data_IF_143077599945
#
_entry.id   IF_143077599945
#
_cell.length_a   1.000
_cell.length_b   1.000
_cell.length_c   1.000
_cell.angle_alpha   90.00
_cell.angle_beta   90.00
_cell.angle_gamma   90.00
#
_symmetry.space_group_name_H-M   'P 1'
#
loop_
_entity.id
_entity.type
_entity.pdbx_description
1 polymer ?
#
# COMPACT_ATOMS: atom_id res chain seq x y z
N UNK A 1 -32.03 5.86 -0.87
CA UNK A 1 -30.70 5.98 -0.84
C UNK A 1 -29.95 5.26 0.58
N UNK A 2 -29.72 3.71 0.23
CA UNK A 2 -29.58 3.22 1.44
C UNK A 2 -28.14 2.20 1.34
N UNK A 3 -28.00 2.32 -0.25
CA UNK A 3 -26.83 1.17 -0.96
C UNK A 3 -25.02 1.25 -0.66
N UNK A 4 -24.98 2.59 0.06
CA UNK A 4 -23.43 2.97 0.05
C UNK A 4 -23.14 2.84 1.30
N UNK A 5 -22.78 2.68 2.00
CA UNK A 5 -22.36 1.98 3.73
C UNK A 5 -21.71 0.08 3.13
N UNK A 6 -21.12 -0.18 3.11
CA UNK A 6 -20.39 -1.49 2.52
C UNK A 6 -21.05 -2.66 3.58
N UNK A 7 -21.96 -3.24 3.59
CA UNK A 7 -22.82 -4.32 3.79
C UNK A 7 -21.46 -5.57 4.53
N UNK A 8 -20.82 -5.68 3.72
CA UNK A 8 -19.43 -6.60 4.02
C UNK A 8 -18.47 -5.79 4.90
N UNK A 9 -18.59 -5.72 6.14
CA UNK A 9 -17.16 -5.73 7.05
C UNK A 9 -15.68 -5.98 7.10
N UNK A 10 -15.63 -7.40 6.70
CA UNK A 10 -14.61 -8.37 6.74
C UNK A 10 -13.64 -7.39 6.32
N UNK A 11 -12.09 -7.68 6.76
CA UNK A 11 -11.15 -7.65 6.50
C UNK A 11 -10.71 -7.60 4.72
N UNK A 12 -10.24 -6.62 4.33
CA UNK A 12 -10.04 -7.40 2.72
C UNK A 12 -8.32 -7.59 3.00
N UNK A 13 -8.39 -8.79 2.08
CA UNK A 13 -7.33 -9.51 2.14
C UNK A 13 -6.90 -9.69 0.77
N UNK A 14 -5.48 -10.26 0.32
CA UNK A 14 -4.88 -10.44 -1.53
C UNK A 14 -6.29 -11.60 -1.70
N UNK A 15 -7.19 -12.58 -0.88
CA UNK A 15 -7.12 -13.42 -1.55
C UNK A 15 -8.80 -12.60 -1.67
N UNK A 16 -9.35 -12.21 -1.08
CA UNK A 16 -10.72 -11.94 -1.50
C UNK A 16 -10.16 -10.64 -2.34
N UNK A 17 -9.20 -9.82 -2.93
CA UNK A 17 -9.24 -9.08 -4.32
C UNK A 17 -9.00 -10.31 -5.81
N UNK A 18 -9.25 -11.82 -5.35
CA UNK A 18 -8.58 -12.47 -6.55
C UNK A 18 -10.45 -12.84 -6.43
N UNK A 19 -11.11 -13.08 -5.46
CA UNK A 19 -12.02 -13.41 -5.54
C UNK A 19 -13.47 -12.67 -5.76
N UNK A 20 -13.41 -11.12 -5.79
CA UNK A 20 -13.83 -10.02 -6.57
C UNK A 20 -13.30 -9.98 -7.59
N UNK A 21 -12.22 -10.58 -8.47
CA UNK A 21 -12.09 -10.29 -9.58
C UNK A 21 -12.85 -11.17 -10.27
N UNK A 22 -12.76 -12.88 -9.32
CA UNK A 22 -13.59 -13.95 -10.40
C UNK A 22 -14.80 -13.94 -10.49
N UNK A 23 -15.18 -13.12 -9.32
CA UNK A 23 -17.21 -12.54 -9.45
C UNK A 23 -17.29 -11.51 -10.40
N UNK A 24 -16.22 -10.61 -11.14
CA UNK A 24 -16.10 -9.05 -11.86
C UNK A 24 -16.62 -8.25 -11.25
N UNK A 25 -16.51 -8.51 -9.57
CA UNK A 25 -16.50 -6.96 -8.76
C UNK A 25 -15.64 -6.28 -9.14
N UNK A 26 -15.88 -4.84 -9.18
CA UNK A 26 -14.63 -3.57 -9.19
C UNK A 26 -14.03 -3.75 -7.79
N UNK A 27 -12.75 -3.45 -8.14
CA UNK A 27 -12.10 -3.31 -6.67
C UNK A 27 -11.99 -1.63 -6.50
N UNK A 28 -11.93 -0.96 -5.31
CA UNK A 28 -11.86 0.56 -5.11
C UNK A 28 -10.46 0.81 -4.75
N UNK A 29 -9.73 1.34 -5.00
CA UNK A 29 -8.70 2.03 -4.46
C UNK A 29 -8.27 3.80 -4.22
N UNK A 30 -8.27 4.11 -3.00
CA UNK A 30 -7.79 5.40 -3.01
C UNK A 30 -6.57 5.50 -1.96
N UNK A 31 -6.08 6.84 -1.91
CA UNK A 31 -4.55 7.30 -1.63
C UNK A 31 -5.63 7.72 -0.12
N UNK A 32 -4.84 7.64 1.22
CA UNK A 32 -4.97 7.96 2.28
C UNK A 32 -3.21 8.18 2.81
N UNK A 33 -3.15 9.15 3.76
CA UNK A 33 -1.85 9.74 4.35
C UNK A 33 -1.66 9.58 5.82
N UNK A 34 -2.85 9.87 6.62
CA UNK A 34 -3.39 9.97 7.86
C UNK A 34 -4.39 9.35 8.44
N UNK A 35 -4.47 8.97 10.18
CA UNK A 35 -5.54 8.33 10.34
C UNK A 35 -6.61 9.37 10.30
N UNK A 36 -6.90 10.44 9.98
CA UNK A 36 -8.47 10.73 9.86
C UNK A 36 -9.06 10.42 9.09
N UNK A 37 -7.84 10.87 8.07
CA UNK A 37 -8.64 10.46 6.64
C UNK A 37 -8.63 8.96 5.78
N UNK A 38 -7.75 8.02 6.76
CA UNK A 38 -7.96 6.74 6.41
C UNK A 38 -9.12 6.52 7.19
N UNK A 39 -9.95 6.48 8.54
CA UNK A 39 -11.15 6.41 8.88
C UNK A 39 -12.23 6.79 8.12
N UNK A 40 -12.11 8.40 7.34
CA UNK A 40 -13.00 8.19 6.04
C UNK A 40 -13.21 7.32 5.26
N UNK A 41 -12.26 6.90 4.53
CA UNK A 41 -12.07 6.42 3.71
C UNK A 41 -12.38 4.92 3.77
N UNK A 42 -12.11 4.24 4.69
CA UNK A 42 -12.33 2.94 5.21
C UNK A 42 -13.82 2.53 5.66
N UNK A 43 -14.19 3.97 6.36
CA UNK A 43 -15.91 4.16 6.17
C UNK A 43 -16.36 4.16 5.06
N UNK A 44 -16.46 4.99 4.47
CA UNK A 44 -16.97 4.91 2.68
C UNK A 44 -16.15 3.83 1.93
N UNK A 45 -16.22 2.62 2.32
CA UNK A 45 -16.08 1.14 1.85
C UNK A 45 -14.99 1.09 0.65
N UNK A 46 -14.14 1.65 0.86
CA UNK A 46 -12.28 1.40 -0.10
C UNK A 46 -12.16 -0.13 -0.60
N UNK A 47 -11.74 -0.62 -0.60
CA UNK A 47 -11.37 -2.44 -0.36
C UNK A 47 -9.91 -2.19 -0.59
N UNK A 48 -8.86 -1.25 -0.91
CA UNK A 48 -7.55 -0.91 -0.51
C UNK A 48 -7.77 0.61 -0.69
N UNK A 49 -6.33 0.73 0.61
CA UNK A 49 -6.07 1.86 0.80
C UNK A 49 -4.77 2.16 0.93
N UNK A 50 -4.16 3.26 -0.56
CA UNK A 50 -2.95 3.08 -0.37
C UNK A 50 -1.85 4.22 0.04
N UNK A 51 -1.27 3.94 0.58
CA UNK A 51 0.28 4.70 1.52
C UNK A 51 0.79 5.38 0.22
N UNK A 52 0.91 6.13 -0.76
CA UNK A 52 1.67 6.21 -1.99
C UNK A 52 2.41 7.15 -1.76
N UNK A 53 4.02 7.34 -2.73
CA UNK A 53 4.98 7.86 -2.75
C UNK A 53 4.32 9.36 -2.68
N UNK A 54 3.25 9.58 -3.70
CA UNK A 54 2.28 10.48 -4.00
C UNK A 54 2.17 11.48 -2.90
N UNK A 55 2.45 11.31 -1.64
CA UNK A 55 2.83 11.97 -0.65
C UNK A 55 3.98 12.82 -0.69
N UNK A 56 4.40 12.89 -1.17
CA UNK A 56 5.57 13.74 -1.47
C UNK A 56 5.21 15.15 -2.31
N UNK A 57 4.54 15.12 -2.54
CA UNK A 57 3.64 16.12 -3.52
C UNK A 57 2.54 16.89 -2.63
N UNK A 58 1.57 15.69 -2.37
CA UNK A 58 0.15 16.19 -1.70
C UNK A 58 0.83 16.83 -0.03
N UNK A 59 1.30 16.02 0.57
CA UNK A 59 1.46 16.35 1.97
C UNK A 59 2.71 17.11 2.39
N UNK A 60 4.21 17.12 1.57
CA UNK A 60 5.32 17.71 1.54
C UNK A 60 5.44 18.77 0.81
N UNK A 61 4.77 19.00 -0.49
CA UNK A 61 4.97 20.03 -1.39
C UNK A 61 6.18 19.36 -2.24
N UNK A 62 6.63 19.35 -2.59
CA UNK A 62 7.76 18.96 -3.75
C UNK A 62 7.24 18.67 -4.91
N UNK A 63 7.72 18.90 -5.85
CA UNK A 63 7.69 18.86 -7.55
C UNK A 63 7.74 17.37 -7.49
N UNK A 64 8.34 16.56 -7.07
CA UNK A 64 8.36 14.94 -7.74
C UNK A 64 8.41 14.10 -6.63
N UNK A 65 7.85 12.71 -6.94
CA UNK A 65 7.55 11.61 -5.74
C UNK A 65 9.52 11.53 -4.95
N UNK A 66 10.44 11.60 -6.15
CA UNK A 66 12.11 11.52 -5.31
C UNK A 66 12.03 11.67 -3.99
N UNK A 67 11.93 12.97 -3.56
CA UNK A 67 12.52 13.25 -1.99
C UNK A 67 12.04 12.60 -0.79
N UNK A 68 10.61 11.73 -1.33
CA UNK A 68 10.23 11.07 0.09
C UNK A 68 10.91 10.02 0.60
N UNK A 69 11.20 9.68 1.32
CA UNK A 69 12.36 8.79 2.17
C UNK A 69 11.60 7.68 3.10
N UNK A 70 12.23 6.59 3.17
CA UNK A 70 11.61 5.08 3.81
C UNK A 70 11.27 5.91 4.90
N UNK A 71 11.53 6.43 5.50
CA UNK A 71 10.76 6.95 7.12
C UNK A 71 9.70 7.70 7.35
N UNK A 72 9.55 8.88 6.34
CA UNK A 72 8.22 9.28 5.80
C UNK A 72 7.49 8.55 5.52
N UNK A 73 7.45 7.24 4.57
CA UNK A 73 7.02 6.31 4.09
C UNK A 73 6.40 5.61 5.40
N UNK A 74 6.99 4.71 6.02
CA UNK A 74 6.97 4.22 7.57
C UNK A 74 5.61 5.60 7.96
N UNK A 75 6.15 6.82 8.54
CA UNK A 75 5.40 7.87 9.42
C UNK A 75 3.53 7.34 8.60
N UNK A 76 3.67 7.64 7.39
CA UNK A 76 2.14 7.52 6.66
C UNK A 76 1.38 6.16 6.97
N UNK A 77 2.42 5.13 6.61
CA UNK A 77 1.70 3.71 6.64
C UNK A 77 1.03 3.63 7.91
N UNK A 78 2.07 4.17 8.85
CA UNK A 78 1.59 3.22 10.70
C UNK A 78 0.99 4.15 11.12
N UNK A 79 0.40 5.93 10.43
CA UNK A 79 -1.14 6.87 11.01
C UNK A 79 -2.32 6.20 10.13
N UNK A 80 -2.23 6.05 8.75
CA UNK A 80 -2.99 4.91 8.21
C UNK A 80 -3.68 3.35 8.95
N UNK A 81 -3.08 2.31 9.29
CA UNK A 81 -3.00 1.47 8.94
C UNK A 81 -4.05 1.13 10.72
N UNK A 82 -3.68 2.49 11.72
CA UNK A 82 -4.28 3.16 12.87
C UNK A 82 -5.43 3.13 12.27
N UNK A 83 -6.06 4.15 11.27
CA UNK A 83 -7.52 4.34 10.69
C UNK A 83 -7.99 3.16 10.39
N UNK A 84 -7.82 2.04 9.79
CA UNK A 84 -8.11 1.49 8.85
C UNK A 84 -8.88 0.11 9.70
N UNK A 85 -10.10 -0.51 9.49
CA UNK A 85 -10.45 -1.32 10.20
C UNK A 85 -10.69 -2.27 9.44
N UNK A 86 -11.30 -2.45 7.90
CA UNK A 86 -11.91 -3.10 6.48
C UNK A 86 -10.85 -3.04 5.52
N UNK A 87 -10.43 -2.00 4.84
CA UNK A 87 -9.52 -1.90 3.66
C UNK A 87 -8.53 -2.59 4.05
N UNK A 88 -7.77 -3.35 2.97
CA UNK A 88 -6.07 -3.75 2.27
C UNK A 88 -5.51 -2.65 2.58
N UNK A 89 -4.57 -2.26 3.50
CA UNK A 89 -3.50 -1.29 3.39
C UNK A 89 -1.99 -1.30 2.74
N UNK A 90 -2.03 -0.67 1.90
CA UNK A 90 -1.05 -1.50 0.97
C UNK A 90 0.28 0.40 1.06
N UNK A 91 1.37 -0.02 1.63
CA UNK A 91 2.83 1.00 1.71
C UNK A 91 3.47 0.79 0.53
N UNK A 92 3.77 2.12 -0.46
CA UNK A 92 4.77 2.25 -1.27
C UNK A 92 5.96 1.88 -0.82
N UNK A 93 6.91 1.38 -1.62
CA UNK A 93 8.19 1.28 -1.24
C UNK A 93 8.53 2.31 -2.11
N UNK A 94 9.47 3.25 -1.66
CA UNK A 94 9.51 4.89 -2.22
C UNK A 94 10.93 4.70 -3.29
N UNK A 95 11.19 5.58 -3.98
CA UNK A 95 12.51 5.42 -4.98
C UNK A 95 13.69 5.40 -3.95
N UNK A 96 14.86 4.37 -4.86
CA UNK A 96 16.01 4.31 -3.98
C UNK A 96 15.76 3.05 -3.20
N UNK A 97 14.42 2.78 -2.15
CA UNK A 97 14.86 1.87 -1.36
C UNK A 97 14.62 0.06 -1.84
N UNK A 98 14.55 0.25 -3.43
CA UNK A 98 14.37 -1.73 -3.56
C UNK A 98 15.06 -1.76 -5.23
N UNK A 99 15.34 -1.08 -5.33
CA UNK A 99 16.23 -0.81 -6.90
C UNK A 99 17.71 -1.62 -6.82
N UNK A 100 18.44 -1.90 -7.78
CA UNK A 100 19.32 -2.14 -7.89
C UNK A 100 20.33 -3.37 -6.84
N UNK A 101 19.48 -3.72 -5.94
CA UNK A 101 19.89 -4.78 -4.71
C UNK A 101 18.49 -5.09 -4.07
N UNK A 102 18.23 -6.32 -4.26
CA UNK A 102 17.53 -6.78 -3.70
C UNK A 102 17.05 -7.89 -2.31
N UNK A 103 18.89 -7.66 -1.55
CA UNK A 103 18.67 -7.50 0.09
C UNK A 103 18.57 -5.75 0.62
N UNK A 104 18.75 -4.95 -0.31
CA UNK A 104 18.67 -3.79 0.94
C UNK A 104 17.19 -3.59 0.16
N UNK A 105 16.71 -4.04 -1.05
CA UNK A 105 15.16 -4.01 -0.95
C UNK A 105 14.20 -4.71 -0.25
N UNK A 106 14.88 -5.94 0.26
CA UNK A 106 14.13 -6.95 1.56
C UNK A 106 14.02 -6.29 2.94
N UNK A 107 15.69 -5.77 2.91
CA UNK A 107 15.36 -4.94 4.51
C UNK A 107 14.74 -3.88 4.88
N UNK A 108 14.10 -2.84 3.68
CA UNK A 108 13.61 -1.88 3.26
C UNK A 108 12.20 -2.43 3.53
N UNK A 109 11.94 -3.56 2.75
CA UNK A 109 10.27 -3.94 2.86
C UNK A 109 9.89 -4.73 4.30
N UNK A 110 10.82 -4.92 4.79
CA UNK A 110 10.76 -5.44 6.27
C UNK A 110 10.97 -4.39 7.12
N UNK A 111 11.43 -3.70 7.24
CA UNK A 111 11.08 -2.08 7.70
C UNK A 111 9.47 -1.12 7.64
N UNK A 112 9.10 -1.14 6.59
CA UNK A 112 7.64 -0.87 6.44
C UNK A 112 6.93 -1.97 6.58
N UNK A 113 7.25 -3.29 6.71
CA UNK A 113 5.87 -4.13 7.44
C UNK A 113 5.84 -3.96 8.91
N UNK A 114 7.70 -4.12 9.59
CA UNK A 114 7.16 -4.14 11.24
C UNK A 114 6.83 -2.95 12.05
N UNK A 115 7.09 -2.04 10.74
CA UNK A 115 6.84 -0.93 11.61
C UNK A 115 5.83 0.31 11.29
N UNK A 116 5.35 -0.01 10.31
CA UNK A 116 3.97 0.35 9.93
C UNK A 116 2.82 -0.70 10.29
N UNK A 117 2.94 -1.61 9.84
CA UNK A 117 2.36 -2.85 10.12
C UNK A 117 0.84 -2.95 9.12
N UNK A 118 1.63 -2.67 7.93
CA UNK A 118 0.72 -2.59 6.40
C UNK A 118 0.38 -3.73 5.98
N UNK A 119 -0.70 -4.42 5.19
CA UNK A 119 -0.89 -4.97 4.41
C UNK A 119 0.05 -5.93 3.38
N UNK A 120 0.29 -5.02 2.48
CA UNK A 120 1.39 -5.39 1.77
C UNK A 120 1.93 -3.82 1.40
N UNK A 121 2.77 -4.32 0.18
CA UNK A 121 3.95 -3.16 -0.42
C UNK A 121 3.30 -2.95 -2.17
N UNK A 122 3.83 -1.94 -2.17
CA UNK A 122 3.66 -1.70 -3.87
C UNK A 122 4.70 -1.19 -4.18
N UNK A 123 5.53 -1.70 -5.27
CA UNK A 123 6.50 -1.61 -5.97
C UNK A 123 6.50 -1.67 -7.35
N UNK A 124 7.39 -0.49 -8.03
CA UNK A 124 7.41 0.15 -9.27
C UNK A 124 8.17 -0.43 -9.88
N UNK A 125 8.50 -0.78 -11.22
CA UNK A 125 8.73 -1.73 -11.78
C UNK A 125 8.66 -2.86 -13.00
N UNK A 126 9.24 -3.45 -13.97
CA UNK A 126 9.42 -4.29 -14.76
C UNK A 126 9.86 -5.37 -14.02
N UNK A 127 10.93 -6.31 -15.52
CA UNK A 127 11.66 -7.04 -15.29
C UNK A 127 13.09 -6.76 -14.55
N UNK A 128 13.47 -5.92 -14.25
CA UNK A 128 14.40 -5.08 -13.60
C UNK A 128 14.88 -5.20 -11.85
N UNK A 129 13.65 -5.17 -11.35
CA UNK A 129 13.11 -5.13 -10.28
C UNK A 129 12.31 -6.66 -9.57
N UNK A 130 12.34 -7.37 -10.91
CA UNK A 130 11.73 -9.01 -10.13
C UNK A 130 12.56 -9.73 -9.82
N UNK A 131 13.74 -10.10 -9.25
CA UNK A 131 14.75 -10.35 -8.22
C UNK A 131 14.47 -10.02 -6.69
N UNK A 132 14.50 -8.87 -6.61
CA UNK A 132 13.65 -7.83 -5.48
C UNK A 132 12.43 -8.07 -5.44
N UNK A 133 11.49 -8.42 -6.06
CA UNK A 133 9.98 -8.81 -6.02
C UNK A 133 9.87 -10.39 -5.49
N UNK A 134 10.86 -11.24 -5.92
CA UNK A 134 10.70 -12.71 -5.75
C UNK A 134 11.00 -13.03 -4.57
N UNK A 135 12.10 -12.06 -3.91
CA UNK A 135 13.11 -12.06 -2.39
C UNK A 135 11.76 -11.68 -1.09
N UNK A 136 11.67 -10.49 -1.66
CA UNK A 136 10.11 -9.91 -1.08
C UNK A 136 8.84 -10.70 -0.57
N UNK A 137 8.56 -11.59 -1.84
CA UNK A 137 7.37 -12.67 -1.58
C UNK A 137 8.11 -13.80 -1.34
N UNK A 138 9.22 -14.09 -1.21
CA UNK A 138 10.16 -15.38 -0.38
C UNK A 138 9.92 -15.27 0.99
N UNK A 139 10.03 -13.95 1.52
CA UNK A 139 9.83 -13.56 2.86
C UNK A 139 8.29 -13.60 3.16
N UNK A 140 7.43 -13.76 2.49
CA UNK A 140 6.18 -13.96 3.15
C UNK A 140 5.22 -12.65 2.97
N UNK A 141 6.23 -11.37 2.23
CA UNK A 141 5.69 -10.14 2.12
C UNK A 141 4.35 -9.99 0.96
N UNK A 142 3.12 -9.84 1.22
CA UNK A 142 2.73 -10.03 -0.19
C UNK A 142 2.82 -8.30 -1.05
N UNK A 143 3.24 -8.50 -2.23
CA UNK A 143 3.49 -7.64 -3.17
C UNK A 143 2.54 -6.94 -4.37
N UNK A 144 2.09 -5.73 -4.47
CA UNK A 144 1.58 -5.32 -5.46
C UNK A 144 2.03 -4.12 -6.69
N UNK A 145 2.60 -5.06 -7.81
CA UNK A 145 3.17 -4.48 -8.90
C UNK A 145 2.57 -3.58 -9.60
N UNK A 146 3.34 -2.13 -9.99
CA UNK A 146 3.00 -0.90 -10.28
C UNK A 146 4.28 -0.78 -11.93
N UNK A 147 3.14 -1.10 -12.96
CA UNK A 147 3.94 -0.85 -14.21
C UNK A 147 2.99 0.53 -14.64
N UNK A 148 3.48 0.82 -16.28
CA UNK A 148 3.36 2.15 -16.76
C UNK A 148 1.55 1.42 -17.33
#
# INVERSE_FOLDING_TARGET
MAGYIADDTRKVTTHRLIEMKQRGEKISMLTAYDYTMAQIVDGAGMDVILVGDSASNVMAGNVTTLPITLDQMIYHGKSVVRGVKRAMVVVDMPFGSYQGNEMEGLASAIRIMKESHADALKLEGGEEVIDTVKRILSAGIPVMGHLG
#
